data_IF_005628880052
#
_entry.id   IF_005628880052
#
_cell.length_a   1.000
_cell.length_b   1.000
_cell.length_c   1.000
_cell.angle_alpha   90.00
_cell.angle_beta   90.00
_cell.angle_gamma   90.00
#
_symmetry.space_group_name_H-M   'P 1'
#
loop_
_entity.id
_entity.type
_entity.pdbx_description
1 polymer ?
#
# COMPACT_ATOMS: atom_id res chain seq x y z
N UNK A 1 -20.24 27.14 18.31
CA UNK A 1 -19.54 26.20 19.07
C UNK A 1 -18.10 26.26 18.35
N UNK A 2 -16.90 26.69 19.26
CA UNK A 2 -15.72 26.62 19.03
C UNK A 2 -15.12 24.90 18.41
N UNK A 3 -14.49 25.42 16.81
CA UNK A 3 -13.89 24.24 16.13
C UNK A 3 -12.90 23.45 17.24
N UNK A 4 -12.98 22.25 17.29
CA UNK A 4 -11.77 21.75 18.32
C UNK A 4 -10.91 21.49 18.13
N UNK A 5 -10.01 21.99 19.22
CA UNK A 5 -8.70 22.68 19.00
C UNK A 5 -7.52 21.65 18.54
N UNK A 6 -6.50 21.51 17.13
CA UNK A 6 -5.71 20.89 16.80
C UNK A 6 -4.96 20.00 17.31
N UNK A 7 -5.16 18.53 17.34
CA UNK A 7 -4.04 17.56 17.87
C UNK A 7 -3.03 17.91 16.75
N UNK A 8 -1.21 18.85 17.10
CA UNK A 8 -0.48 18.43 16.25
C UNK A 8 0.70 17.58 17.73
N UNK A 9 1.84 17.28 17.36
CA UNK A 9 2.77 16.89 18.33
C UNK A 9 3.15 18.39 18.52
N UNK A 10 2.94 18.96 19.30
CA UNK A 10 3.58 20.36 19.82
C UNK A 10 4.43 20.27 21.39
N UNK A 11 4.45 19.25 21.47
CA UNK A 11 5.15 19.01 23.39
C UNK A 11 6.45 17.84 23.21
N UNK A 12 7.46 18.13 23.77
CA UNK A 12 8.28 16.72 24.52
C UNK A 12 7.19 16.07 25.43
N UNK A 13 6.54 16.39 25.96
CA UNK A 13 5.71 15.08 26.94
C UNK A 13 4.41 14.28 25.79
N UNK A 14 3.91 15.24 24.71
CA UNK A 14 3.45 13.97 24.68
C UNK A 14 4.35 13.09 23.26
N UNK A 15 5.28 13.54 22.93
CA UNK A 15 6.36 12.31 22.02
C UNK A 15 6.83 11.40 23.15
N UNK A 16 7.35 11.61 24.59
CA UNK A 16 7.63 10.76 25.63
C UNK A 16 6.68 9.66 25.66
N UNK A 17 5.41 10.41 26.03
CA UNK A 17 3.89 9.80 26.16
C UNK A 17 4.30 8.34 25.27
N UNK A 18 4.07 9.08 23.72
CA UNK A 18 3.48 8.02 22.72
C UNK A 18 5.15 6.95 22.59
N UNK A 19 6.22 7.32 23.34
CA UNK A 19 7.13 6.40 23.17
C UNK A 19 7.25 4.92 24.29
N UNK A 20 6.86 5.83 25.63
CA UNK A 20 6.42 4.75 26.87
C UNK A 20 5.26 3.84 26.22
N UNK A 21 4.24 4.23 24.69
CA UNK A 21 3.30 3.32 25.18
C UNK A 21 3.99 2.27 23.67
N UNK A 22 5.33 2.45 23.41
CA UNK A 22 5.79 1.45 22.84
C UNK A 22 5.35 1.89 20.97
N UNK A 23 5.24 3.13 20.68
CA UNK A 23 4.92 3.19 19.67
C UNK A 23 6.27 4.12 18.66
N UNK A 24 6.22 3.78 17.34
CA UNK A 24 7.21 3.41 16.42
C UNK A 24 8.90 3.21 17.15
N UNK A 25 8.14 1.98 18.13
CA UNK A 25 9.44 1.20 18.53
C UNK A 25 9.66 0.52 17.36
N UNK A 26 10.32 -0.38 17.51
CA UNK A 26 11.26 -1.58 17.12
C UNK A 26 10.56 -2.45 15.98
N UNK A 27 11.04 -1.97 14.62
CA UNK A 27 10.34 -2.77 13.29
C UNK A 27 10.24 -4.23 13.57
N UNK A 28 11.22 -4.97 14.71
CA UNK A 28 10.97 -6.60 14.60
C UNK A 28 10.49 -7.07 15.24
N UNK A 29 9.27 -6.55 16.25
CA UNK A 29 8.47 -7.03 17.40
C UNK A 29 6.94 -6.64 16.84
N UNK A 30 5.96 -6.73 17.26
CA UNK A 30 4.45 -5.89 17.45
C UNK A 30 4.49 -4.66 17.18
N UNK A 31 4.86 -4.68 16.04
CA UNK A 31 5.30 -2.92 15.49
C UNK A 31 3.78 -2.09 15.88
N UNK A 32 4.00 -0.93 16.84
CA UNK A 32 3.13 0.19 16.32
C UNK A 32 3.73 1.24 16.18
N UNK A 33 2.56 1.89 15.17
CA UNK A 33 3.60 3.21 14.06
C UNK A 33 3.57 4.31 15.64
N UNK A 34 4.06 5.59 14.72
CA UNK A 34 4.24 6.26 15.99
C UNK A 34 3.57 7.16 15.64
N UNK A 35 2.75 7.44 14.75
CA UNK A 35 1.17 8.23 14.56
C UNK A 35 0.18 7.21 14.10
N UNK A 36 -0.95 7.52 14.62
CA UNK A 36 -2.47 6.84 14.34
C UNK A 36 -3.34 7.73 13.79
N UNK A 37 -3.99 8.11 13.22
CA UNK A 37 -4.94 8.59 12.28
C UNK A 37 -6.00 9.49 12.70
N UNK A 38 -5.70 9.54 15.07
CA UNK A 38 -6.35 10.44 15.49
C UNK A 38 -5.73 11.44 16.05
N UNK A 39 -4.14 11.62 15.53
CA UNK A 39 -3.11 12.27 15.69
C UNK A 39 -2.79 13.19 14.95
N UNK A 40 -3.85 13.31 13.75
CA UNK A 40 -3.59 14.04 12.45
C UNK A 40 -4.83 14.89 12.47
N UNK A 41 -5.08 15.72 12.22
CA UNK A 41 -6.19 16.69 11.23
C UNK A 41 -5.47 16.83 10.31
N UNK A 42 -6.08 15.78 9.12
CA UNK A 42 -5.82 16.10 8.06
C UNK A 42 -7.08 17.04 7.07
N UNK A 43 -6.78 17.71 6.04
CA UNK A 43 -7.04 18.44 5.62
C UNK A 43 -7.59 17.43 3.86
N UNK A 44 -7.06 16.21 3.85
CA UNK A 44 -7.39 15.26 3.14
C UNK A 44 -7.95 13.60 3.78
N UNK A 45 -8.32 12.63 2.97
CA UNK A 45 -8.64 11.30 3.66
C UNK A 45 -7.98 10.66 4.29
N UNK A 46 -8.06 10.13 5.46
CA UNK A 46 -7.25 9.12 6.73
C UNK A 46 -7.93 7.82 5.90
N UNK A 47 -6.97 6.59 6.20
CA UNK A 47 -7.60 5.05 6.00
C UNK A 47 -7.29 4.52 7.11
N UNK A 48 -7.64 3.15 7.67
CA UNK A 48 -7.13 2.37 8.28
C UNK A 48 -7.54 1.32 7.15
N UNK A 49 -6.30 0.29 7.24
CA UNK A 49 -6.14 -0.71 6.05
C UNK A 49 -5.71 -2.07 6.98
N UNK A 50 -6.56 -2.83 6.80
CA UNK A 50 -5.97 -4.61 7.52
C UNK A 50 -5.10 -5.05 6.59
N UNK A 51 -3.52 -5.25 7.51
CA UNK A 51 -2.51 -5.47 7.69
C UNK A 51 -2.70 -7.12 8.71
N UNK A 52 -2.79 -8.54 8.18
CA UNK A 52 -2.78 -9.44 8.93
C UNK A 52 -3.56 -8.95 10.25
N UNK A 53 -3.30 -9.44 11.21
CA UNK A 53 -3.66 -8.96 12.49
C UNK A 53 -3.25 -7.54 12.74
N UNK A 54 -2.91 -6.79 12.79
CA UNK A 54 -3.23 -5.14 12.67
C UNK A 54 -4.05 -4.27 11.49
N UNK A 55 -4.65 -3.16 12.17
CA UNK A 55 -4.40 -1.88 10.75
C UNK A 55 -3.48 -1.25 11.12
N UNK A 56 -3.25 -1.00 9.63
CA UNK A 56 -2.35 0.43 9.12
C UNK A 56 -2.82 1.54 9.21
N UNK A 57 -2.14 2.34 9.29
CA UNK A 57 -2.70 3.96 9.58
C UNK A 57 -2.32 4.98 8.81
N UNK A 58 -2.48 5.40 7.67
CA UNK A 58 -2.46 6.12 6.43
C UNK A 58 -3.04 7.43 6.90
N UNK A 59 -2.42 8.45 6.49
CA UNK A 59 -2.56 9.85 6.43
C UNK A 59 -3.10 10.59 5.03
N UNK A 60 -2.97 9.62 3.58
CA UNK A 60 -3.30 10.43 2.63
C UNK A 60 -3.50 9.14 1.90
N UNK A 61 -4.38 9.49 0.79
CA UNK A 61 -4.93 8.66 -0.39
C UNK A 61 -3.62 8.25 -1.57
N UNK A 62 -2.56 8.90 -1.09
CA UNK A 62 -1.33 8.24 -1.89
C UNK A 62 -0.45 7.02 -1.14
N UNK A 63 -0.40 7.81 0.28
CA UNK A 63 -0.12 6.49 0.95
C UNK A 63 -0.98 5.34 1.23
N UNK A 64 -2.11 5.58 0.99
CA UNK A 64 -3.03 4.25 0.57
C UNK A 64 -2.62 3.24 -0.63
N UNK A 65 -2.59 4.08 -1.28
CA UNK A 65 -2.21 3.73 -2.90
C UNK A 65 -0.90 3.26 -2.57
N UNK A 66 0.43 3.62 -2.23
CA UNK A 66 1.68 2.44 -1.73
C UNK A 66 1.52 1.84 -1.10
N UNK A 67 0.59 1.98 -0.45
CA UNK A 67 0.31 0.90 0.83
C UNK A 67 -0.03 -0.64 -0.17
N UNK A 68 -1.19 -0.21 -0.45
CA UNK A 68 -2.01 -1.37 -1.79
C UNK A 68 -1.08 -1.82 -2.41
N UNK A 69 0.08 -1.27 -3.09
CA UNK A 69 0.56 -1.97 -3.73
C UNK A 69 1.96 -3.14 -3.20
N UNK A 70 2.22 -2.32 -2.44
CA UNK A 70 3.32 -3.20 -1.12
C UNK A 70 2.69 -4.43 -0.82
N UNK A 71 1.36 -4.11 -0.14
CA UNK A 71 0.10 -5.64 0.09
C UNK A 71 -0.05 -6.89 -1.36
N UNK A 72 0.03 -5.84 -2.63
CA UNK A 72 -0.41 -6.94 -3.29
C UNK A 72 0.90 -7.81 -3.67
N UNK A 73 2.51 -7.01 -3.47
CA UNK A 73 3.58 -7.48 -3.58
C UNK A 73 3.87 -9.07 -2.97
N UNK A 74 4.41 -9.87 -3.78
CA UNK A 74 4.01 -11.32 -3.12
C UNK A 74 5.48 -11.78 -2.15
N UNK A 75 6.41 -10.97 -2.65
CA UNK A 75 7.66 -10.68 -1.61
C UNK A 75 7.99 -9.73 -0.70
N UNK A 76 6.90 -8.97 -0.75
CA UNK A 76 7.24 -8.23 0.83
C UNK A 76 6.66 -8.65 2.19
N UNK A 77 7.49 -9.13 3.17
CA UNK A 77 6.99 -9.92 4.37
C UNK A 77 6.37 -9.47 5.41
N UNK A 78 6.92 -7.51 4.84
CA UNK A 78 7.06 -6.73 6.08
C UNK A 78 6.46 -5.36 5.93
N UNK A 79 5.54 -5.12 6.63
CA UNK A 79 5.41 -3.37 6.34
C UNK A 79 4.86 -3.00 7.47
N UNK A 80 5.75 -1.37 7.72
CA UNK A 80 5.64 -0.68 9.24
C UNK A 80 5.49 0.55 8.37
N UNK A 81 4.55 1.61 9.04
CA UNK A 81 4.07 2.66 8.36
C UNK A 81 4.16 3.90 9.72
N UNK A 82 4.51 4.80 9.20
CA UNK A 82 5.04 6.44 10.26
C UNK A 82 6.25 5.62 11.16
N UNK A 83 7.12 5.13 10.61
CA UNK A 83 8.07 4.93 11.84
C UNK A 83 9.05 6.15 12.23
N UNK A 84 9.12 5.92 13.74
CA UNK A 84 9.52 7.23 14.17
C UNK A 84 11.36 7.53 13.88
N UNK A 85 11.54 8.22 14.19
CA UNK A 85 13.24 8.65 13.42
C UNK A 85 13.64 9.21 14.66
N UNK A 86 14.93 8.56 15.18
CA UNK A 86 15.26 9.58 16.36
C UNK A 86 15.97 10.51 16.25
N UNK A 87 15.95 11.48 16.93
CA UNK A 87 15.45 13.25 16.86
C UNK A 87 17.09 13.48 17.19
N UNK A 88 18.25 12.87 17.54
CA UNK A 88 19.66 12.96 18.20
C UNK A 88 19.99 12.70 16.82
N UNK A 89 19.77 11.94 16.13
CA UNK A 89 20.86 11.49 14.94
C UNK A 89 20.21 12.42 13.55
N UNK A 90 18.58 12.29 13.19
CA UNK A 90 18.11 13.89 12.66
C UNK A 90 18.88 15.20 12.99
N UNK A 91 19.10 15.71 13.95
CA UNK A 91 19.49 17.09 14.29
C UNK A 91 21.00 16.58 13.82
N UNK A 92 22.08 15.66 14.44
CA UNK A 92 22.69 15.33 13.54
C UNK A 92 23.01 16.18 12.18
N UNK A 93 22.60 15.03 11.38
CA UNK A 93 22.43 15.14 10.35
C UNK A 93 22.10 16.21 9.62
N UNK A 94 20.94 16.94 9.68
CA UNK A 94 20.37 18.57 9.48
C UNK A 94 21.96 19.58 9.93
N UNK A 95 22.49 18.94 10.84
CA UNK A 95 23.86 20.16 11.58
C UNK A 95 24.86 19.96 9.71
N UNK A 96 25.07 18.60 10.23
CA UNK A 96 25.66 18.24 8.82
C UNK A 96 25.61 18.84 7.39
N UNK A 97 24.63 18.56 7.14
CA UNK A 97 24.44 19.19 5.86
C UNK A 97 23.44 20.88 5.48
N UNK A 98 23.71 21.55 7.35
CA UNK A 98 23.56 23.24 7.26
C UNK A 98 21.96 22.89 6.85
N UNK A 99 21.32 22.24 7.34
CA UNK A 99 19.58 22.73 7.06
C UNK A 99 19.44 23.13 8.56
N UNK A 100 18.08 23.90 8.71
CA UNK A 100 17.31 24.27 10.49
C UNK A 100 16.54 22.93 10.32
N UNK A 101 16.81 22.70 11.44
CA UNK A 101 16.26 20.86 12.19
C UNK A 101 14.85 21.80 12.57
N UNK A 102 13.31 21.33 12.59
CA UNK A 102 12.19 21.75 12.69
C UNK A 102 12.03 21.58 14.24
N UNK A 103 11.33 22.63 15.12
CA UNK A 103 11.48 22.65 16.43
C UNK A 103 10.21 22.27 16.46
N UNK A 104 9.13 22.00 18.07
CA UNK A 104 8.09 21.95 18.57
C UNK A 104 7.76 23.23 19.24
N UNK A 105 6.65 23.86 19.05
CA UNK A 105 6.10 24.86 19.42
C UNK A 105 5.71 25.40 20.45
N UNK A 106 5.61 24.31 21.17
CA UNK A 106 5.62 24.89 22.91
C UNK A 106 6.29 24.64 23.49
N UNK A 107 7.71 24.13 23.49
CA UNK A 107 8.65 24.18 24.33
C UNK A 107 10.09 24.23 23.56
N UNK A 108 10.04 24.40 22.18
CA UNK A 108 11.19 24.52 21.38
C UNK A 108 12.26 23.64 21.17
N UNK A 109 11.76 22.15 21.40
CA UNK A 109 12.50 21.02 21.33
C UNK A 109 12.02 20.78 20.25
N UNK A 110 13.24 19.48 19.97
CA UNK A 110 13.17 18.71 18.40
C UNK A 110 12.27 18.08 17.97
N UNK A 111 11.62 18.67 16.96
CA UNK A 111 10.17 17.97 16.14
C UNK A 111 10.84 16.35 15.74
N UNK A 112 9.42 15.20 16.08
CA UNK A 112 10.63 14.11 15.75
C UNK A 112 9.70 14.25 14.48
N UNK A 113 11.00 13.54 13.23
CA UNK A 113 10.54 12.58 12.27
C UNK A 113 10.06 11.65 12.42
N UNK A 114 9.14 11.53 10.91
CA UNK A 114 8.36 10.17 10.33
C UNK A 114 8.91 9.54 9.40
N UNK A 115 8.64 8.60 8.53
CA UNK A 115 8.79 7.66 7.33
C UNK A 115 7.62 7.38 7.21
N UNK A 116 7.19 7.79 6.22
CA UNK A 116 5.59 7.23 5.88
C UNK A 116 5.71 5.73 5.96
N UNK A 117 6.65 4.94 5.34
CA UNK A 117 6.51 3.42 4.70
C UNK A 117 7.93 2.87 5.03
N UNK A 118 8.02 1.50 5.55
CA UNK A 118 9.35 0.91 5.63
C UNK A 118 8.40 -0.43 5.49
N UNK A 119 9.46 -1.25 4.51
CA UNK A 119 9.01 -2.44 4.33
C UNK A 119 10.57 -3.66 4.23
N UNK A 120 10.21 -4.64 4.45
CA UNK A 120 11.05 -5.15 4.10
C UNK A 120 10.61 -6.51 3.15
N UNK A 121 11.09 -6.50 1.69
CA UNK A 121 10.80 -8.22 0.80
C UNK A 121 11.96 -8.96 0.58
N UNK A 122 11.70 -10.49 0.46
CA UNK A 122 12.27 -11.61 0.03
C UNK A 122 12.68 -12.03 -1.37
N UNK A 123 13.79 -11.40 -1.63
CA UNK A 123 14.08 -12.13 -2.70
C UNK A 123 14.79 -12.99 -3.33
N UNK A 124 14.50 -14.02 -3.34
CA UNK A 124 15.48 -15.54 -3.47
C UNK A 124 16.28 -15.65 -2.30
N UNK A 125 15.41 -15.70 -0.94
CA UNK A 125 16.26 -15.46 0.11
C UNK A 125 17.46 -14.42 0.39
N UNK A 126 17.50 -13.30 -0.31
CA UNK A 126 17.58 -12.14 0.24
C UNK A 126 16.79 -10.80 0.75
N UNK A 127 17.29 -10.65 1.94
CA UNK A 127 16.01 -9.19 2.52
C UNK A 127 16.31 -8.04 1.98
N UNK A 128 15.60 -7.55 1.50
CA UNK A 128 16.17 -6.08 1.00
C UNK A 128 14.92 -5.52 2.15
N UNK A 129 15.52 -4.25 2.69
CA UNK A 129 14.74 -3.40 3.20
C UNK A 129 14.71 -2.18 2.78
N UNK A 130 13.68 -1.55 2.74
CA UNK A 130 13.38 -0.21 1.80
C UNK A 130 12.67 1.02 2.81
N UNK A 131 12.66 2.01 2.30
CA UNK A 131 12.04 3.26 3.50
C UNK A 131 11.46 4.26 2.21
N UNK A 132 10.27 4.55 2.29
CA UNK A 132 9.26 5.02 1.16
C UNK A 132 8.99 6.31 2.15
N UNK A 133 9.38 7.99 1.42
CA UNK A 133 8.68 8.92 1.96
C UNK A 133 7.43 8.85 0.65
N UNK A 134 6.07 9.54 0.80
CA UNK A 134 4.94 9.73 0.02
C UNK A 134 4.79 11.37 0.56
N UNK A 135 4.86 11.64 -1.14
CA UNK A 135 4.75 13.47 -1.20
C UNK A 135 3.84 13.50 -2.91
N UNK A 136 2.78 14.16 -2.45
CA UNK A 136 2.59 14.69 -3.70
C UNK A 136 3.44 15.60 -4.31
N UNK A 137 3.36 15.50 -6.08
CA UNK A 137 4.44 16.23 -6.55
C UNK A 137 4.15 17.35 -6.62
N UNK A 138 3.69 18.00 -6.48
CA UNK A 138 3.24 19.06 -6.50
C UNK A 138 3.93 20.01 -5.17
N UNK A 139 4.67 19.05 -4.18
CA UNK A 139 4.84 19.30 -2.72
C UNK A 139 6.37 19.19 -2.71
N UNK A 140 6.97 18.48 -3.89
CA UNK A 140 8.28 18.43 -4.30
C UNK A 140 9.02 19.24 -5.44
N UNK A 141 8.05 19.49 -6.36
CA UNK A 141 8.64 20.39 -7.31
C UNK A 141 8.20 21.57 -7.88
N UNK A 142 8.85 22.77 -8.49
CA UNK A 142 8.18 23.83 -8.61
C UNK A 142 7.82 24.15 -10.08
N UNK A 143 6.61 23.63 -10.21
CA UNK A 143 5.94 23.77 -11.59
C UNK A 143 4.86 24.87 -11.56
N UNK A 144 5.77 25.50 -12.73
CA UNK A 144 5.33 27.22 -12.96
C UNK A 144 5.61 27.98 -12.88
N UNK A 145 4.94 29.15 -12.06
CA UNK A 145 4.95 30.86 -12.19
C UNK A 145 4.58 30.54 -10.29
N UNK A 146 5.53 29.84 -9.72
CA UNK A 146 5.43 29.63 -8.26
C UNK A 146 5.76 30.92 -7.62
N UNK A 147 4.73 31.52 -6.40
CA UNK A 147 5.08 32.62 -5.90
C UNK A 147 6.72 32.19 -4.90
N UNK A 148 7.45 33.02 -4.34
CA UNK A 148 8.15 32.87 -3.52
C UNK A 148 7.98 32.26 -2.08
N UNK A 149 6.56 32.44 -1.80
CA UNK A 149 6.33 31.06 -0.48
C UNK A 149 6.08 29.83 -0.95
N UNK A 150 5.14 29.96 -2.25
CA UNK A 150 5.64 27.85 -2.79
C UNK A 150 7.08 27.58 -2.57
N UNK A 151 7.85 28.49 -3.57
CA UNK A 151 9.36 27.79 -3.80
C UNK A 151 10.11 27.19 -2.35
N UNK A 152 9.78 28.60 -1.22
CA UNK A 152 10.54 28.11 0.39
C UNK A 152 9.80 26.95 0.62
N UNK A 153 8.41 26.80 0.77
CA UNK A 153 7.90 25.20 1.28
C UNK A 153 8.11 24.44 0.48
N UNK A 154 8.29 24.16 -1.01
CA UNK A 154 9.16 23.11 -1.70
C UNK A 154 10.47 22.79 -1.09
N UNK A 155 11.28 23.91 -1.11
CA UNK A 155 12.65 23.89 -0.30
C UNK A 155 12.40 23.20 0.75
N UNK A 156 11.72 23.77 1.59
CA UNK A 156 11.43 23.26 2.69
C UNK A 156 11.09 21.65 2.84
N UNK A 157 10.39 21.14 2.30
CA UNK A 157 10.15 19.99 2.47
C UNK A 157 11.21 19.27 1.49
N UNK A 158 12.06 19.54 0.15
CA UNK A 158 13.13 18.63 0.15
C UNK A 158 14.42 18.54 1.23
N UNK A 159 14.48 19.70 2.02
CA UNK A 159 15.35 19.91 3.19
C UNK A 159 15.08 18.59 4.20
N UNK A 160 13.87 18.78 4.39
CA UNK A 160 13.27 17.34 5.58
C UNK A 160 13.32 16.00 4.74
N UNK A 161 13.32 15.63 3.29
CA UNK A 161 13.32 14.72 2.91
C UNK A 161 14.90 14.48 2.68
N UNK A 162 15.91 15.22 2.44
CA UNK A 162 16.99 14.68 2.53
C UNK A 162 17.48 14.24 4.09
N UNK A 163 17.01 14.83 5.04
CA UNK A 163 17.82 14.29 6.55
C UNK A 163 17.21 12.74 6.50
N UNK A 164 15.92 12.85 5.81
CA UNK A 164 14.82 11.06 6.15
C UNK A 164 16.14 10.11 5.33
N UNK A 165 16.40 10.73 3.78
CA UNK A 165 16.95 9.68 3.57
C UNK A 165 18.56 9.59 3.75
N UNK A 166 19.30 10.66 4.52
CA UNK A 166 20.34 10.13 5.21
C UNK A 166 20.56 9.18 6.34
N UNK A 167 19.03 9.81 7.35
CA UNK A 167 19.38 8.23 7.76
C UNK A 167 19.26 7.27 7.65
N UNK A 168 18.23 6.72 6.70
CA UNK A 168 17.60 5.56 6.48
C UNK A 168 19.13 4.99 5.49
N UNK A 169 20.36 5.51 5.04
CA UNK A 169 21.09 5.33 4.28
C UNK A 169 22.28 5.00 5.17
N UNK A 170 22.62 5.69 6.33
CA UNK A 170 23.21 5.48 7.05
C UNK A 170 23.09 4.03 8.17
N UNK A 171 22.10 3.76 7.88
CA UNK A 171 21.09 2.37 8.29
C UNK A 171 21.49 1.01 7.45
N UNK A 172 22.44 1.10 6.19
CA UNK A 172 22.18 0.56 5.22
C UNK A 172 20.37 0.26 4.28
N UNK A 173 19.92 1.08 4.86
CA UNK A 173 18.09 0.64 4.54
C UNK A 173 17.84 2.14 3.14
N UNK A 174 17.50 1.29 2.02
CA UNK A 174 17.18 2.10 0.86
C UNK A 174 16.21 2.74 0.92
N UNK A 175 16.30 4.16 0.49
CA UNK A 175 15.16 5.09 0.52
C UNK A 175 14.84 5.64 -0.66
N UNK A 176 13.43 5.55 -0.67
CA UNK A 176 12.60 6.28 -2.06
C UNK A 176 11.78 7.12 -2.09
N UNK A 177 11.37 8.13 -2.62
CA UNK A 177 10.28 9.20 -2.86
C UNK A 177 9.82 8.72 -3.25
N UNK A 178 7.87 8.22 -3.30
CA UNK A 178 7.03 8.33 -4.22
C UNK A 178 6.25 9.59 -4.31
N UNK A 179 5.46 9.85 -5.76
CA UNK A 179 4.80 10.64 -6.12
C UNK A 179 3.69 10.11 -6.35
N UNK A 180 2.55 11.05 -6.84
CA UNK A 180 1.31 10.99 -7.64
C UNK A 180 1.65 10.63 -9.17
N UNK A 181 2.41 11.01 -9.37
CA UNK A 181 3.17 10.55 -10.76
C UNK A 181 3.79 8.79 -11.04
N UNK A 182 4.10 8.48 -10.10
CA UNK A 182 4.48 7.40 -9.55
C UNK A 182 3.45 6.65 -9.47
N UNK A 183 2.03 6.65 -9.48
CA UNK A 183 0.74 5.98 -9.53
C UNK A 183 0.27 5.93 -10.39
N UNK A 184 0.34 4.86 -11.34
CA UNK A 184 -0.70 4.18 -12.20
C UNK A 184 -1.79 4.13 -12.00
N UNK A 185 -3.00 4.94 -11.81
CA UNK A 185 -4.10 4.62 -11.37
C UNK A 185 -5.08 3.51 -11.90
N UNK A 186 -4.88 3.25 -13.45
CA UNK A 186 -5.39 1.86 -13.85
C UNK A 186 -5.26 0.57 -13.03
N UNK A 187 -4.02 0.27 -12.62
CA UNK A 187 -3.09 -0.55 -11.94
C UNK A 187 -3.69 -0.41 -10.48
N UNK A 188 -3.45 0.33 -9.75
CA UNK A 188 -4.03 0.89 -8.42
C UNK A 188 -6.07 0.34 -8.24
N UNK A 189 -6.47 0.44 -9.24
CA UNK A 189 -8.00 0.57 -9.00
C UNK A 189 -7.67 -1.00 -9.58
N UNK A 190 -7.27 -2.13 -10.11
CA UNK A 190 -6.83 -3.46 -10.30
C UNK A 190 -6.65 -4.02 -8.91
N UNK A 191 -5.66 -3.72 -8.30
CA UNK A 191 -4.99 -3.86 -7.47
C UNK A 191 -6.08 -3.88 -5.93
N UNK A 192 -6.75 -2.88 -5.76
CA UNK A 192 -8.09 -2.23 -4.88
C UNK A 192 -9.10 -3.47 -5.26
N UNK A 193 -9.18 -3.78 -6.75
CA UNK A 193 -10.59 -4.72 -7.09
C UNK A 193 -10.00 -6.38 -6.56
N UNK A 194 -8.57 -7.00 -6.62
CA UNK A 194 -8.24 -7.55 -6.51
C UNK A 194 -7.57 -7.85 -5.09
N UNK A 195 -7.48 -6.89 -4.34
CA UNK A 195 -7.44 -7.45 -2.91
C UNK A 195 -8.92 -7.15 -2.12
N UNK A 196 -9.86 -6.45 -2.51
CA UNK A 196 -10.79 -6.67 -2.20
C UNK A 196 -11.80 -7.67 -2.26
N UNK A 197 -11.07 -8.73 -3.67
CA UNK A 197 -11.92 -10.22 -3.96
C UNK A 197 -12.19 -11.22 -2.72
N UNK A 198 -13.47 -10.96 -2.02
CA UNK A 198 -13.80 -12.42 -1.25
C UNK A 198 -14.09 -13.45 -1.67
N UNK A 199 -13.50 -14.28 -1.00
CA UNK A 199 -13.73 -15.69 -1.67
C UNK A 199 -15.07 -16.03 -1.30
N UNK A 200 -15.29 -16.80 -2.45
CA UNK A 200 -16.80 -18.07 -2.74
C UNK A 200 -17.51 -18.42 -1.51
N UNK A 201 -18.56 -17.84 -1.21
CA UNK A 201 -19.27 -18.43 -0.38
C UNK A 201 -19.21 -20.23 0.25
N UNK A 202 -19.30 -20.61 1.20
CA UNK A 202 -18.92 -22.17 1.50
C UNK A 202 -19.97 -22.77 1.22
N UNK A 203 -20.92 -22.54 0.59
CA UNK A 203 -22.43 -22.77 0.67
C UNK A 203 -22.51 -22.59 -1.10
N UNK A 204 -22.94 -23.65 -1.70
CA UNK A 204 -22.64 -24.99 -2.31
C UNK A 204 -21.79 -25.87 -2.13
N UNK A 205 -20.40 -26.06 -2.01
CA UNK A 205 -19.39 -27.04 -1.49
C UNK A 205 -17.88 -26.35 -2.17
N UNK A 206 -16.44 -26.73 -1.79
CA UNK A 206 -15.58 -26.16 -2.06
C UNK A 206 -15.20 -27.28 -3.75
N UNK A 207 -15.92 -27.99 -3.44
CA UNK A 207 -15.85 -28.98 -4.93
C UNK A 207 -16.73 -28.20 -6.42
N UNK A 208 -17.51 -27.70 -5.68
CA UNK A 208 -18.37 -26.93 -6.85
C UNK A 208 -17.85 -25.74 -7.55
N UNK A 209 -17.34 -25.22 -6.19
CA UNK A 209 -16.40 -23.85 -6.67
C UNK A 209 -15.25 -24.27 -7.84
N UNK A 210 -14.70 -25.18 -6.97
CA UNK A 210 -13.44 -25.97 -7.98
C UNK A 210 -13.68 -26.23 -9.06
N UNK A 211 -14.64 -26.85 -9.22
CA UNK A 211 -15.15 -27.08 -10.92
C UNK A 211 -15.26 -25.82 -11.65
N UNK A 212 -16.47 -24.75 -11.27
CA UNK A 212 -16.45 -23.82 -11.87
C UNK A 212 -14.99 -22.93 -12.06
N UNK A 213 -13.86 -23.22 -11.26
CA UNK A 213 -12.41 -22.50 -11.11
C UNK A 213 -11.69 -23.21 -12.57
N UNK A 214 -11.79 -24.16 -12.32
CA UNK A 214 -11.34 -25.34 -13.83
C UNK A 214 -12.02 -24.71 -14.84
N UNK A 215 -13.12 -24.62 -14.86
CA UNK A 215 -14.23 -24.46 -15.77
C UNK A 215 -14.02 -22.98 -16.70
N UNK A 216 -13.72 -22.50 -15.72
CA UNK A 216 -12.91 -21.21 -16.23
C UNK A 216 -11.76 -20.82 -17.21
N UNK A 217 -10.75 -21.33 -16.13
CA UNK A 217 -9.36 -22.00 -16.91
C UNK A 217 -9.77 -22.25 -18.39
N UNK A 218 -10.28 -23.33 -18.80
CA UNK A 218 -10.37 -24.12 -19.73
C UNK A 218 -11.22 -22.96 -20.94
N UNK A 219 -12.40 -22.15 -20.71
CA UNK A 219 -12.74 -21.40 -21.14
C UNK A 219 -11.82 -20.25 -21.79
N UNK A 220 -11.01 -19.70 -20.71
CA UNK A 220 -10.06 -18.56 -21.12
C UNK A 220 -8.68 -19.63 -21.97
N UNK A 221 -8.86 -20.64 -21.97
CA UNK A 221 -7.71 -21.21 -22.53
C UNK A 221 -8.68 -21.50 -24.34
N UNK A 222 -9.32 -21.58 -24.04
CA UNK A 222 -10.16 -22.00 -25.90
C UNK A 222 -10.67 -20.85 -26.34
N UNK A 223 -11.27 -19.54 -25.61
CA UNK A 223 -11.18 -18.26 -26.12
C UNK A 223 -11.12 -17.65 -26.42
N UNK A 224 -9.50 -17.81 -27.16
CA UNK A 224 -8.38 -16.99 -27.95
C UNK A 224 -8.40 -15.45 -27.86
N UNK A 225 -9.13 -14.92 -28.74
CA UNK A 225 -9.10 -13.35 -28.62
C UNK A 225 -10.43 -13.04 -28.43
N UNK A 226 -11.56 -13.68 -27.78
CA UNK A 226 -12.83 -13.45 -27.36
C UNK A 226 -12.89 -12.69 -26.66
N UNK A 227 -13.93 -11.70 -26.82
CA UNK A 227 -14.02 -11.11 -24.86
C UNK A 227 -14.95 -11.64 -23.95
N UNK A 228 -14.66 -11.56 -22.63
CA UNK A 228 -15.31 -12.00 -21.79
C UNK A 228 -16.72 -12.29 -21.52
N UNK A 229 -16.93 -10.92 -22.32
CA UNK A 229 -18.76 -10.87 -22.43
C UNK A 229 -19.27 -12.34 -23.34
N UNK A 230 -18.27 -12.20 -24.37
CA UNK A 230 -19.14 -13.12 -25.50
C UNK A 230 -18.77 -14.47 -24.50
N UNK A 231 -17.56 -14.78 -23.88
CA UNK A 231 -16.93 -16.23 -23.32
C UNK A 231 -18.56 -15.97 -22.10
N UNK A 232 -18.47 -15.08 -21.53
CA UNK A 232 -19.68 -15.22 -20.27
C UNK A 232 -21.36 -15.76 -20.77
N UNK A 233 -21.30 -15.02 -22.41
CA UNK A 233 -22.60 -15.51 -22.77
C UNK A 233 -22.86 -16.70 -23.42
N UNK A 234 -21.48 -17.16 -24.00
CA UNK A 234 -21.29 -18.79 -24.75
C UNK A 234 -21.65 -19.36 -23.74
N UNK A 235 -21.17 -19.31 -22.55
CA UNK A 235 -20.84 -20.23 -21.21
C UNK A 235 -22.45 -20.33 -20.50
N UNK A 236 -22.98 -19.47 -20.77
CA UNK A 236 -24.37 -19.70 -20.13
C UNK A 236 -24.97 -20.19 -21.31
N UNK A 237 -25.35 -19.95 -22.15
CA UNK A 237 -25.87 -20.49 -23.18
C UNK A 237 -25.60 -22.40 -22.70
N UNK A 238 -24.59 -22.96 -22.78
CA UNK A 238 -23.93 -24.08 -22.93
C UNK A 238 -24.37 -24.58 -21.12
N UNK A 239 -24.85 -24.19 -20.44
CA UNK A 239 -24.83 -24.20 -19.23
C UNK A 239 -23.73 -24.98 -18.24
N UNK A 240 -22.66 -24.58 -18.92
CA UNK A 240 -21.02 -24.44 -18.56
C UNK A 240 -21.34 -24.00 -17.08
N UNK A 241 -21.37 -22.73 -16.82
CA UNK A 241 -21.51 -21.82 -15.73
C UNK A 241 -22.42 -21.64 -15.43
N UNK A 242 -22.97 -21.32 -13.85
CA UNK A 242 -23.76 -21.15 -13.29
C UNK A 242 -23.61 -19.32 -12.68
N UNK A 243 -22.15 -19.27 -11.84
CA UNK A 243 -21.67 -17.81 -11.64
C UNK A 243 -21.07 -17.24 -13.02
N UNK A 244 -21.14 -15.73 -12.74
CA UNK A 244 -20.56 -15.20 -13.82
C UNK A 244 -19.11 -15.10 -14.04
N UNK A 245 -18.68 -15.41 -14.74
CA UNK A 245 -17.75 -15.38 -15.31
C UNK A 245 -15.99 -14.68 -14.92
N UNK A 246 -16.69 -13.36 -15.06
CA UNK A 246 -16.11 -12.34 -14.62
C UNK A 246 -15.76 -12.34 -13.32
N UNK A 247 -16.27 -12.53 -12.73
CA UNK A 247 -16.73 -13.12 -10.74
C UNK A 247 -14.75 -14.01 -10.31
N UNK A 248 -14.90 -15.53 -11.49
CA UNK A 248 -14.27 -16.64 -11.19
C UNK A 248 -13.43 -15.90 -11.70
N UNK A 249 -13.17 -15.02 -13.16
CA UNK A 249 -12.17 -14.72 -13.65
C UNK A 249 -10.89 -13.70 -12.42
N UNK A 250 -11.83 -12.83 -11.84
CA UNK A 250 -11.18 -11.65 -10.62
C UNK A 250 -10.53 -12.44 -9.70
N UNK A 251 -11.57 -13.57 -9.07
CA UNK A 251 -10.80 -14.84 -8.23
C UNK A 251 -9.46 -15.11 -8.67
N UNK A 252 -9.45 -16.11 -9.36
CA UNK A 252 -8.54 -16.63 -9.63
C UNK A 252 -7.60 -15.17 -9.80
N UNK A 253 -7.61 -13.71 -10.48
CA UNK A 253 -6.38 -13.26 -10.50
C UNK A 253 -5.86 -12.70 -8.83
N UNK A 254 -6.88 -12.99 -8.01
CA UNK A 254 -6.98 -12.48 -6.95
C UNK A 254 -6.03 -13.57 -5.86
N UNK A 255 -5.91 -14.56 -6.52
CA UNK A 255 -5.39 -15.60 -5.84
C UNK A 255 -3.97 -15.65 -6.89
N UNK A 256 -3.68 -15.14 -7.71
CA UNK A 256 -2.58 -14.81 -8.70
C UNK A 256 -2.59 -15.88 -9.61
N UNK A 257 -3.46 -17.10 -9.33
CA UNK A 257 -3.52 -18.18 -10.59
C UNK A 257 -3.22 -17.26 -11.85
N UNK A 258 -4.09 -16.64 -12.26
CA UNK A 258 -4.03 -16.01 -13.40
C UNK A 258 -3.04 -14.84 -13.56
N UNK A 259 -2.64 -14.20 -14.33
CA UNK A 259 -1.92 -13.00 -14.28
C UNK A 259 -2.45 -12.32 -15.48
N UNK A 260 -2.57 -10.83 -15.25
CA UNK A 260 -2.86 -10.18 -16.70
C UNK A 260 -2.11 -8.67 -16.60
N UNK A 261 -1.88 -7.97 -17.60
CA UNK A 261 -1.49 -6.54 -17.97
C UNK A 261 -2.19 -5.84 -16.48
N UNK A 262 -1.78 -5.12 -15.72
CA UNK A 262 -2.43 -4.24 -14.70
C UNK A 262 -2.59 -3.21 -15.09
N UNK A 263 -1.69 -2.69 -16.27
CA UNK A 263 -2.18 -1.08 -16.83
C UNK A 263 -3.81 -1.40 -17.71
N UNK A 264 -4.06 -2.63 -18.13
CA UNK A 264 -5.41 -2.64 -18.60
C UNK A 264 -6.29 -2.59 -17.51
N UNK A 265 -7.64 -2.12 -17.90
CA UNK A 265 -8.83 -2.11 -16.90
C UNK A 265 -9.06 -3.58 -16.80
N UNK A 266 -9.39 -3.55 -15.29
CA UNK A 266 -10.06 -4.69 -15.56
C UNK A 266 -11.67 -4.90 -15.53
N UNK A 267 -12.12 -5.63 -16.66
CA UNK A 267 -13.63 -5.76 -16.98
C UNK A 267 -14.02 -6.74 -18.36
N UNK A 268 -15.29 -6.73 -18.66
CA UNK A 268 -15.73 -7.71 -19.50
C UNK A 268 -15.13 -7.49 -21.07
N UNK A 269 -14.35 -6.21 -20.92
CA UNK A 269 -13.89 -6.03 -22.49
C UNK A 269 -12.65 -6.59 -22.89
N UNK A 270 -12.16 -7.18 -21.69
CA UNK A 270 -10.64 -8.31 -21.77
C UNK A 270 -10.55 -9.17 -22.61
N UNK A 271 -9.68 -9.43 -23.28
CA UNK A 271 -9.76 -10.92 -24.10
C UNK A 271 -8.89 -12.20 -23.30
N UNK A 272 -9.51 -13.26 -23.70
CA UNK A 272 -9.37 -14.44 -23.38
C UNK A 272 -7.74 -14.46 -23.11
N UNK A 273 -7.11 -14.06 -24.12
CA UNK A 273 -5.46 -14.23 -24.47
C UNK A 273 -4.80 -12.94 -23.77
N UNK A 274 -5.33 -11.96 -22.96
CA UNK A 274 -4.85 -11.01 -22.40
C UNK A 274 -4.73 -11.95 -21.11
N UNK A 275 -5.16 -13.12 -20.40
CA UNK A 275 -4.90 -13.77 -19.48
C UNK A 275 -3.31 -14.78 -19.55
N UNK A 276 -2.97 -15.42 -18.49
CA UNK A 276 -1.70 -16.58 -18.90
C UNK A 276 -1.75 -17.50 -17.09
N UNK A 277 -1.37 -18.32 -16.88
CA UNK A 277 -0.91 -18.97 -16.08
C UNK A 277 0.20 -18.48 -15.12
N UNK A 278 0.30 -18.91 -13.98
CA UNK A 278 1.52 -17.89 -13.28
C UNK A 278 2.38 -19.39 -12.80
N UNK A 279 1.56 -20.49 -12.81
CA UNK A 279 2.34 -21.94 -12.37
C UNK A 279 1.31 -21.94 -10.99
N UNK A 280 0.61 -20.98 -9.91
CA UNK A 280 -0.16 -20.98 -8.97
C UNK A 280 -1.38 -22.22 -9.07
N UNK A 281 -1.69 -22.64 -8.25
CA UNK A 281 -2.54 -24.49 -7.99
C UNK A 281 -3.51 -23.52 -7.85
N UNK A 282 -4.87 -23.78 -8.11
CA UNK A 282 -6.34 -23.25 -7.75
C UNK A 282 -6.33 -24.32 -6.28
N UNK A 283 -5.96 -25.38 -6.25
CA UNK A 283 -6.21 -25.87 -5.25
C UNK A 283 -5.34 -25.27 -3.79
N UNK A 284 -4.37 -24.73 -4.06
CA UNK A 284 -3.26 -24.34 -3.13
C UNK A 284 -4.23 -22.60 -3.24
N UNK A 285 -4.72 -22.10 -4.12
CA UNK A 285 -5.33 -20.78 -3.63
C UNK A 285 -6.59 -20.79 -3.32
N UNK A 286 -7.48 -22.21 -3.34
CA UNK A 286 -8.65 -22.14 -2.24
C UNK A 286 -8.39 -22.28 -1.07
N UNK A 287 -7.01 -23.19 -0.82
CA UNK A 287 -6.85 -23.44 0.57
C UNK A 287 -6.18 -22.43 1.35
N UNK A 288 -5.38 -21.39 0.91
CA UNK A 288 -5.13 -20.48 1.31
C UNK A 288 -6.32 -19.15 1.52
N UNK A 289 -7.43 -19.14 0.71
CA UNK A 289 -8.40 -18.42 0.89
C UNK A 289 -9.58 -18.78 2.20
N UNK A 290 -9.34 -19.97 2.31
CA UNK A 290 -10.56 -20.82 3.22
C UNK A 290 -9.99 -20.76 4.67
N UNK A 291 -8.45 -20.33 4.68
CA UNK A 291 -7.57 -20.30 6.31
C UNK A 291 -7.90 -19.13 6.50
N UNK A 292 -7.84 -18.55 6.12
CA UNK A 292 -8.22 -16.36 6.17
C UNK A 292 -9.32 -16.30 6.28
N UNK A 293 -10.84 -16.53 5.89
CA UNK A 293 -12.15 -16.73 6.96
C UNK A 293 -12.18 -17.67 8.12
N UNK A 294 -11.00 -18.25 8.66
CA UNK A 294 -11.35 -19.25 9.74
C UNK A 294 -10.51 -18.14 10.79
N UNK A 295 -9.64 -17.62 10.56
CA UNK A 295 -9.03 -16.44 11.46
C UNK A 295 -9.90 -15.15 11.76
#
# INVERSE_FOLDING_TARGET
MAKPKRLRINSEQQIQRKLTEGRGGNVDEDYLPFLLIHDFSSIGRVSRVKIGNREAHMMSDLETAVLAELLWDQSVTKICEQVYLDREDTAQIAEKINVRHPKLSADQELHPFTTDLYYEQNLNGEVRKVAIAVKPYSEVTSSGKADAKSARSVERTLEKLEIERRYWLAQGVEWILRTDQNICKVKQRNIELLLNTEAPCREPGSAEWKKRLLLTVDILASGKNLPLHELAHCSLARRKLEAPLLYCVRFLCAQRVLAFEMTKPFGLDLIASDFSLTGQTIDAALFASFEEVMA
#
